data_IF_844550569239
#
_entry.id   IF_844550569239
#
_cell.length_a   1.000
_cell.length_b   1.000
_cell.length_c   1.000
_cell.angle_alpha   90.00
_cell.angle_beta   90.00
_cell.angle_gamma   90.00
#
_symmetry.space_group_name_H-M   'P 1'
#
loop_
_entity.id
_entity.type
_entity.pdbx_description
1 polymer ?
#
# COMPACT_ATOMS: atom_id res chain seq x y z
N UNK A 1 0.36 24.63 -10.37
CA UNK A 1 1.30 23.42 -9.90
C UNK A 1 2.46 22.88 -11.15
N UNK A 2 3.34 22.56 -10.67
CA UNK A 2 4.48 21.80 -11.34
C UNK A 2 4.10 20.38 -11.75
N UNK A 3 4.45 19.99 -12.54
CA UNK A 3 4.07 18.11 -12.60
C UNK A 3 5.16 17.85 -12.72
N UNK A 4 5.79 17.73 -11.41
CA UNK A 4 7.32 17.30 -10.78
C UNK A 4 6.26 16.03 -10.34
N UNK A 5 7.37 14.66 -11.17
CA UNK A 5 6.92 13.28 -10.95
C UNK A 5 6.88 12.39 -9.27
N UNK A 6 7.22 11.58 -8.91
CA UNK A 6 7.33 11.55 -7.77
C UNK A 6 8.52 12.20 -6.83
N UNK A 7 8.57 12.04 -5.63
CA UNK A 7 9.73 12.37 -4.81
C UNK A 7 10.70 11.45 -4.84
N UNK A 8 12.08 12.29 -5.38
CA UNK A 8 12.98 11.69 -5.86
C UNK A 8 13.78 11.57 -3.79
N UNK A 9 14.94 10.12 -4.06
CA UNK A 9 15.37 10.03 -2.94
C UNK A 9 15.89 11.24 -1.98
N UNK A 10 17.00 12.36 -3.10
CA UNK A 10 17.49 13.22 -1.86
C UNK A 10 15.94 14.23 -1.74
N UNK A 11 14.84 14.48 -2.25
CA UNK A 11 13.88 15.27 -1.84
C UNK A 11 13.37 14.66 -0.53
N UNK A 12 13.18 13.15 -0.28
CA UNK A 12 12.47 12.38 0.70
C UNK A 12 13.98 12.39 2.13
N UNK A 13 14.80 12.62 1.67
CA UNK A 13 16.24 12.61 2.68
C UNK A 13 15.96 14.09 3.40
N UNK A 14 15.47 14.95 2.80
CA UNK A 14 15.41 16.36 3.30
C UNK A 14 14.10 15.84 3.70
N UNK A 15 13.20 15.95 3.43
CA UNK A 15 12.08 15.85 4.24
C UNK A 15 11.98 15.33 5.37
N UNK A 16 13.01 13.86 5.60
CA UNK A 16 13.49 13.19 7.07
C UNK A 16 13.98 14.24 7.79
N UNK A 17 15.04 14.92 7.25
CA UNK A 17 16.02 15.82 8.17
C UNK A 17 15.29 17.20 8.88
N UNK A 18 14.34 17.30 8.13
CA UNK A 18 13.33 18.54 8.42
C UNK A 18 11.79 18.26 8.64
N UNK A 19 11.67 17.42 9.28
CA UNK A 19 10.83 16.54 10.33
C UNK A 19 9.73 17.64 11.12
N UNK A 20 10.92 18.85 11.52
CA UNK A 20 10.44 19.69 12.53
C UNK A 20 9.59 20.69 11.76
N UNK A 21 10.13 20.64 10.97
CA UNK A 21 9.47 22.20 10.01
C UNK A 21 8.40 22.31 9.51
N UNK A 22 7.84 23.41 9.35
CA UNK A 22 6.38 23.65 8.58
C UNK A 22 6.22 22.88 7.35
N UNK A 23 5.27 22.47 6.98
CA UNK A 23 4.35 21.72 5.57
C UNK A 23 5.23 22.54 5.12
N UNK A 24 4.57 23.75 4.67
CA UNK A 24 4.50 25.09 3.97
C UNK A 24 5.90 24.93 3.90
N UNK A 25 6.78 25.63 4.74
CA UNK A 25 8.30 25.88 4.61
C UNK A 25 9.03 24.51 3.53
N UNK A 26 8.96 23.22 3.52
CA UNK A 26 9.54 22.69 3.55
C UNK A 26 9.05 22.20 1.90
N UNK A 27 7.47 22.67 1.55
CA UNK A 27 7.35 22.51 0.33
C UNK A 27 7.35 23.51 -0.42
N UNK A 28 7.72 24.71 -0.23
CA UNK A 28 8.44 25.86 -0.92
C UNK A 28 9.56 25.66 -1.22
N UNK A 29 10.34 25.05 -0.48
CA UNK A 29 11.78 25.02 -0.51
C UNK A 29 12.11 23.60 -1.98
N UNK A 30 11.34 23.47 -1.58
CA UNK A 30 11.53 21.66 -2.79
C UNK A 30 10.52 21.68 -4.03
N UNK A 31 9.79 23.35 -3.85
CA UNK A 31 8.72 23.52 -4.89
C UNK A 31 7.82 22.35 -4.97
N UNK A 32 7.29 21.93 -4.34
CA UNK A 32 6.67 20.49 -4.11
C UNK A 32 4.94 20.95 -3.51
N UNK A 33 3.98 20.26 -3.79
CA UNK A 33 2.88 20.74 -2.94
C UNK A 33 2.86 20.32 -1.80
N UNK A 34 2.19 21.01 -0.55
CA UNK A 34 1.96 20.49 0.78
C UNK A 34 1.91 19.29 0.54
N UNK A 35 0.64 19.02 -0.08
CA UNK A 35 0.06 17.69 0.12
C UNK A 35 0.94 16.28 0.12
N UNK A 36 2.27 16.72 -0.58
CA UNK A 36 2.84 15.67 -1.12
C UNK A 36 4.00 15.53 -0.17
N UNK A 37 3.96 16.75 0.78
CA UNK A 37 5.29 16.70 1.71
C UNK A 37 4.66 15.97 2.75
N UNK A 38 3.32 16.78 3.25
CA UNK A 38 2.40 15.90 4.46
C UNK A 38 2.15 14.41 4.41
N UNK A 39 2.08 13.92 2.61
CA UNK A 39 2.16 12.24 2.62
C UNK A 39 3.46 11.46 3.00
N UNK A 40 4.33 12.13 2.84
CA UNK A 40 5.71 11.78 2.76
C UNK A 40 6.01 11.78 4.34
N UNK A 41 5.63 12.77 4.97
CA UNK A 41 5.59 12.69 6.61
C UNK A 41 5.16 11.76 7.23
N UNK A 42 3.32 11.96 7.12
CA UNK A 42 3.13 10.56 7.64
C UNK A 42 3.72 9.39 7.12
N UNK A 43 4.57 9.09 6.58
CA UNK A 43 5.33 7.81 6.34
C UNK A 43 6.10 7.51 7.36
N UNK A 44 6.89 8.74 7.51
CA UNK A 44 7.68 8.38 8.72
C UNK A 44 7.92 8.37 10.09
N UNK A 45 6.28 9.11 10.09
CA UNK A 45 5.64 8.83 11.36
C UNK A 45 5.60 7.54 11.48
N UNK A 46 6.40 6.54 12.73
CA UNK A 46 6.45 5.29 13.07
C UNK A 46 5.13 4.82 13.60
N UNK A 47 3.97 4.68 12.78
CA UNK A 47 3.07 3.32 12.58
C UNK A 47 3.93 2.46 12.37
N UNK A 48 3.41 1.72 14.08
CA UNK A 48 4.74 0.31 13.94
C UNK A 48 3.76 -0.38 12.36
N UNK A 49 4.74 -1.18 11.55
CA UNK A 49 4.00 -1.49 10.64
C UNK A 49 2.95 -3.09 11.30
N UNK A 50 1.66 -2.68 11.47
CA UNK A 50 1.23 -4.25 11.85
C UNK A 50 1.73 -5.45 11.09
N UNK A 51 1.99 -6.32 12.05
CA UNK A 51 2.60 -7.61 11.34
C UNK A 51 1.56 -8.15 10.05
N UNK A 52 1.91 -8.65 9.21
CA UNK A 52 1.09 -8.64 8.12
C UNK A 52 1.16 -10.55 8.34
N UNK A 53 -0.35 -10.91 7.79
CA UNK A 53 -0.02 -12.90 7.82
C UNK A 53 1.07 -13.36 7.52
N UNK A 54 1.74 -13.01 6.76
CA UNK A 54 2.77 -13.92 6.24
C UNK A 54 4.33 -13.42 6.46
N UNK A 55 4.17 -12.58 7.76
CA UNK A 55 4.97 -12.11 8.68
C UNK A 55 5.38 -13.19 9.81
N UNK A 56 3.79 -14.02 10.03
CA UNK A 56 3.11 -14.80 11.60
C UNK A 56 3.35 -16.32 10.71
N UNK A 57 3.93 -16.48 9.87
CA UNK A 57 4.07 -18.24 9.09
C UNK A 57 4.94 -18.80 9.64
N UNK A 58 4.76 -19.82 10.05
CA UNK A 58 6.10 -20.53 10.53
C UNK A 58 6.86 -21.14 8.96
N UNK A 59 7.99 -20.61 9.16
CA UNK A 59 9.12 -21.46 7.80
C UNK A 59 9.83 -22.22 8.83
N UNK A 60 10.19 -23.26 7.66
CA UNK A 60 10.41 -24.22 7.87
C UNK A 60 11.96 -24.48 6.97
N UNK A 61 13.39 -23.76 7.32
CA UNK A 61 13.99 -23.57 6.75
C UNK A 61 14.56 -25.28 5.84
N UNK A 62 14.55 -26.43 7.21
CA UNK A 62 14.81 -27.72 6.63
C UNK A 62 14.18 -28.26 5.80
N UNK A 63 12.85 -28.14 5.46
CA UNK A 63 12.16 -28.49 4.60
C UNK A 63 11.65 -27.75 3.69
N UNK A 64 12.06 -26.74 3.85
CA UNK A 64 11.34 -25.56 2.47
C UNK A 64 9.94 -25.55 2.77
N UNK A 65 9.45 -26.00 3.83
CA UNK A 65 7.74 -25.74 4.25
C UNK A 65 7.31 -24.72 4.87
N UNK A 66 6.48 -23.91 4.53
CA UNK A 66 5.50 -22.77 5.61
C UNK A 66 4.35 -23.51 5.48
N UNK A 67 3.90 -23.06 6.74
CA UNK A 67 2.67 -23.76 7.73
C UNK A 67 2.31 -22.79 7.99
N UNK A 68 1.01 -22.19 7.56
CA UNK A 68 -0.15 -21.44 8.38
C UNK A 68 -0.15 -21.86 10.12
N UNK A 69 0.45 -20.77 10.91
CA UNK A 69 0.40 -20.28 12.74
C UNK A 69 -1.18 -19.94 12.81
N UNK A 70 -1.57 -20.61 13.97
CA UNK A 70 -2.66 -19.63 14.81
C UNK A 70 -2.74 -18.49 14.37
N UNK A 71 -2.03 -17.58 14.76
CA UNK A 71 -1.77 -16.14 14.73
C UNK A 71 -1.74 -15.93 13.62
N UNK A 72 -1.10 -16.18 12.10
CA UNK A 72 -1.45 -15.67 10.71
C UNK A 72 -2.96 -16.21 10.30
N UNK A 73 -3.39 -17.38 10.88
CA UNK A 73 -4.92 -17.28 10.73
C UNK A 73 -5.71 -16.06 11.18
N UNK A 74 -5.58 -16.24 12.55
CA UNK A 74 -6.32 -15.05 12.99
C UNK A 74 -5.93 -13.94 12.59
N UNK A 75 -5.31 -13.20 11.85
CA UNK A 75 -4.77 -12.18 11.53
C UNK A 75 -4.97 -11.87 9.70
N UNK A 76 -5.23 -13.26 9.07
CA UNK A 76 -5.91 -13.80 8.30
C UNK A 76 -7.70 -13.27 7.88
N UNK A 77 -7.97 -13.47 8.97
CA UNK A 77 -9.04 -13.30 9.40
C UNK A 77 -10.22 -12.04 9.34
N UNK A 78 -9.87 -11.79 10.33
CA UNK A 78 -9.45 -9.85 10.84
C UNK A 78 -9.08 -8.82 9.46
N UNK A 79 -8.35 -9.44 8.66
CA UNK A 79 -8.00 -8.68 7.34
C UNK A 79 -9.11 -8.80 6.62
N UNK A 80 -9.93 -10.25 6.31
CA UNK A 80 -11.02 -10.17 5.86
C UNK A 80 -12.44 -9.70 6.12
N UNK A 81 -12.65 -9.04 6.77
CA UNK A 81 -13.51 -8.18 7.78
C UNK A 81 -13.24 -6.78 7.27
N UNK A 82 -12.46 -6.29 7.42
CA UNK A 82 -12.42 -4.76 6.96
C UNK A 82 -12.51 -4.76 5.69
N UNK A 83 -11.92 -5.86 4.51
CA UNK A 83 -12.19 -5.37 3.16
C UNK A 83 -13.82 -5.71 2.78
N UNK A 84 -14.74 -6.46 3.81
CA UNK A 84 -15.78 -6.28 3.53
C UNK A 84 -16.84 -5.23 3.84
N UNK A 85 -16.18 -4.32 4.74
CA UNK A 85 -17.00 -3.44 5.25
C UNK A 85 -16.41 -2.16 4.24
N UNK A 86 -15.49 -1.97 3.66
CA UNK A 86 -15.13 -0.79 3.42
C UNK A 86 -15.57 -1.15 1.65
N UNK A 87 -15.65 -2.47 1.06
CA UNK A 87 -16.38 -3.18 -0.21
C UNK A 87 -17.74 -3.31 0.87
N UNK A 88 -18.79 -2.58 0.59
CA UNK A 88 -20.37 -3.16 0.46
C UNK A 88 -20.65 -3.57 -0.71
N UNK A 89 -20.69 -4.70 -0.97
CA UNK A 89 -21.35 -5.48 -2.35
C UNK A 89 -22.69 -4.70 -3.16
N UNK A 90 -21.88 -3.50 -3.43
CA UNK A 90 -23.07 -3.70 -4.71
C UNK A 90 -22.28 -4.20 -6.20
N UNK A 91 -23.09 -5.66 -6.24
CA UNK A 91 -23.31 -6.81 -6.58
C UNK A 91 -21.51 -6.93 -7.62
N UNK A 92 -21.14 -8.08 -7.27
CA UNK A 92 -19.95 -9.09 -7.38
C UNK A 92 -19.54 -8.57 -8.55
N UNK A 93 -18.42 -7.54 -8.77
CA UNK A 93 -17.91 -6.29 -9.99
C UNK A 93 -16.72 -7.79 -11.03
N UNK A 94 -17.85 -8.67 -11.81
CA UNK A 94 -17.50 -9.95 -12.96
C UNK A 94 -16.17 -8.62 -13.52
N UNK A 95 -14.92 -8.89 -13.30
CA UNK A 95 -13.82 -7.52 -13.52
C UNK A 95 -14.70 -6.90 -14.84
N UNK A 96 -14.91 -5.31 -14.74
CA UNK A 96 -14.97 -4.65 -15.59
C UNK A 96 -14.00 -4.44 -16.99
N UNK A 97 -13.02 -5.37 -16.68
CA UNK A 97 -11.65 -5.49 -17.70
C UNK A 97 -12.51 -6.32 -18.61
N UNK A 98 -13.71 -7.09 -18.39
CA UNK A 98 -14.20 -8.27 -19.86
C UNK A 98 -15.38 -7.49 -19.80
N UNK A 99 -16.34 -6.85 -19.52
CA UNK A 99 -17.48 -6.53 -19.33
C UNK A 99 -17.50 -5.91 -21.32
N UNK A 100 -17.91 -6.74 -22.37
CA UNK A 100 -18.22 -6.50 -23.94
C UNK A 100 -17.24 -7.43 -24.00
N UNK A 101 -16.13 -7.72 -23.94
CA UNK A 101 -15.18 -8.86 -24.53
C UNK A 101 -15.45 -10.29 -24.77
N UNK A 102 -16.60 -10.07 -26.29
CA UNK A 102 -16.51 -11.61 -26.80
C UNK A 102 -15.18 -12.41 -27.72
N UNK A 103 -14.62 -13.75 -26.58
CA UNK A 103 -13.68 -14.18 -26.95
C UNK A 103 -13.65 -14.96 -28.43
N UNK A 104 -12.97 -14.75 -29.43
CA UNK A 104 -13.11 -15.05 -30.77
C UNK A 104 -12.52 -16.35 -30.97
N UNK A 105 -12.34 -17.76 -30.75
CA UNK A 105 -11.94 -18.85 -31.39
C UNK A 105 -11.52 -18.73 -32.71
N UNK A 106 -10.12 -18.52 -33.13
CA UNK A 106 -9.78 -18.43 -34.63
C UNK A 106 -9.66 -19.79 -34.86
N UNK A 107 -10.61 -19.77 -35.84
CA UNK A 107 -11.15 -21.47 -36.59
C UNK A 107 -9.74 -21.56 -37.68
N UNK A 108 -9.64 -23.25 -37.76
CA UNK A 108 -7.68 -23.35 -38.27
C UNK A 108 -7.85 -23.16 -39.81
#
# INVERSE_FOLDING_TARGET
MTKKGRLSKKEQAYIAEHSKDSVADIAEVLDRSENVVSKELSKQEDVPELPKAGDLMGRNEKYGAVTMTEQASMLGDESKATKLEEDKPEEVNVARRHRGAIHRIKDK
#
